data_IF_212874247534
#
_entry.id   IF_212874247534
#
_cell.length_a   1.000
_cell.length_b   1.000
_cell.length_c   1.000
_cell.angle_alpha   90.00
_cell.angle_beta   90.00
_cell.angle_gamma   90.00
#
_symmetry.space_group_name_H-M   'P 1'
#
loop_
_entity.id
_entity.type
_entity.pdbx_description
1 polymer ?
#
# COMPACT_ATOMS: atom_id res chain seq x y z
N UNK A 1 -21.15 10.50 -14.96
CA UNK A 1 -21.38 9.04 -14.02
C UNK A 1 -21.33 7.92 -14.27
N UNK A 2 -21.80 7.24 -14.89
CA UNK A 2 -21.06 5.85 -15.23
C UNK A 2 -19.99 5.71 -15.77
N UNK A 3 -19.53 6.34 -16.37
CA UNK A 3 -17.98 6.46 -16.96
C UNK A 3 -16.62 6.35 -15.89
N UNK A 4 -16.79 7.56 -15.06
CA UNK A 4 -16.05 7.55 -13.83
C UNK A 4 -16.23 6.48 -12.76
N UNK A 5 -17.42 6.04 -12.45
CA UNK A 5 -17.89 4.58 -11.55
C UNK A 5 -16.63 3.36 -12.31
N UNK A 6 -16.94 3.58 -14.14
CA UNK A 6 -16.25 2.31 -14.57
C UNK A 6 -13.91 3.08 -14.08
N UNK A 7 -13.80 3.76 -14.49
CA UNK A 7 -12.46 4.19 -13.74
C UNK A 7 -12.16 3.77 -12.82
N UNK A 8 -13.35 3.85 -11.70
CA UNK A 8 -12.43 3.60 -10.25
C UNK A 8 -12.87 1.72 -10.12
N UNK A 9 -13.88 1.61 -10.88
CA UNK A 9 -13.12 0.16 -10.76
C UNK A 9 -12.42 -1.14 -11.27
N UNK A 10 -11.90 -0.31 -12.14
CA UNK A 10 -10.76 -0.67 -12.79
C UNK A 10 -9.48 -0.06 -12.03
N UNK A 11 -9.34 1.32 -11.81
CA UNK A 11 -8.64 1.32 -10.60
C UNK A 11 -8.33 0.65 -9.18
N UNK A 12 -9.27 0.29 -8.73
CA UNK A 12 -9.81 -0.41 -7.47
C UNK A 12 -9.15 -1.71 -8.08
N UNK A 13 -9.13 -2.62 -9.09
CA UNK A 13 -9.09 -4.28 -9.39
C UNK A 13 -7.02 -3.92 -9.54
N UNK A 14 -6.67 -2.73 -9.96
CA UNK A 14 -5.37 -2.90 -10.49
C UNK A 14 -4.86 -3.01 -8.89
N UNK A 15 -5.03 -1.67 -8.36
CA UNK A 15 -4.46 -1.48 -6.62
C UNK A 15 -5.02 -2.98 -6.05
N UNK A 16 -5.98 -3.73 -6.13
CA UNK A 16 -5.96 -4.72 -5.10
C UNK A 16 -5.41 -5.79 -5.84
N UNK A 17 -4.69 -6.21 -7.27
CA UNK A 17 -3.90 -6.54 -7.39
C UNK A 17 -2.42 -6.51 -7.12
N UNK A 18 -2.14 -5.21 -7.09
CA UNK A 18 -1.08 -4.68 -6.67
C UNK A 18 -0.63 -5.09 -5.10
N UNK A 19 -1.62 -5.01 -4.50
CA UNK A 19 -1.47 -5.60 -2.74
C UNK A 19 -1.28 -6.64 -3.02
N UNK A 20 -1.86 -7.57 -3.78
CA UNK A 20 -1.83 -9.14 -3.74
C UNK A 20 -0.22 -9.19 -4.26
N UNK A 21 0.58 -8.73 -4.87
CA UNK A 21 1.71 -8.68 -5.59
C UNK A 21 3.14 -8.20 -4.08
N UNK A 22 2.26 -7.24 -3.74
CA UNK A 22 2.95 -6.48 -2.77
C UNK A 22 3.46 -8.01 -1.28
N UNK A 23 1.66 -8.07 -1.23
CA UNK A 23 1.82 -9.47 0.22
C UNK A 23 2.50 -10.83 -0.72
N UNK A 24 2.91 -10.73 -1.38
CA UNK A 24 3.71 -12.25 -2.29
C UNK A 24 5.02 -11.57 -1.66
N UNK A 25 5.47 -10.56 -2.04
CA UNK A 25 7.01 -9.76 -2.04
C UNK A 25 7.20 -10.37 -0.55
N UNK A 26 6.11 -10.15 0.22
CA UNK A 26 6.83 -9.77 1.87
C UNK A 26 7.33 -11.69 2.34
N UNK A 27 6.84 -12.22 1.60
CA UNK A 27 7.13 -13.93 1.97
C UNK A 27 8.91 -13.95 1.29
N UNK A 28 9.65 -13.19 1.00
CA UNK A 28 10.90 -13.05 0.56
C UNK A 28 11.71 -12.66 2.02
N UNK A 29 10.99 -12.03 2.72
CA UNK A 29 11.85 -11.48 4.08
C UNK A 29 11.56 -12.87 4.78
N UNK A 30 11.41 -13.62 4.86
CA UNK A 30 11.11 -15.12 5.60
C UNK A 30 11.86 -15.91 5.29
N UNK A 31 13.39 -15.68 4.92
CA UNK A 31 13.66 -16.36 4.21
C UNK A 31 15.01 -17.48 4.84
N UNK A 32 15.39 -17.63 5.84
CA UNK A 32 15.88 -19.09 6.37
C UNK A 32 15.85 -20.19 5.95
N UNK A 33 14.87 -20.36 5.07
CA UNK A 33 14.50 -21.69 4.43
C UNK A 33 14.87 -21.88 3.01
N UNK A 34 16.47 -22.76 2.75
CA UNK A 34 17.23 -22.79 1.78
C UNK A 34 16.10 -23.11 0.47
N UNK A 35 15.54 -23.40 0.76
CA UNK A 35 14.65 -23.69 -0.58
C UNK A 35 13.49 -22.37 -1.09
N UNK A 36 13.47 -21.79 -0.19
CA UNK A 36 13.10 -20.24 -0.58
C UNK A 36 13.89 -19.61 -1.30
N UNK A 37 15.21 -19.55 -0.89
CA UNK A 37 16.68 -18.70 -1.58
C UNK A 37 16.45 -18.69 -2.88
N UNK A 38 16.14 -19.51 -3.86
CA UNK A 38 15.79 -19.96 -5.61
C UNK A 38 14.48 -19.67 -5.80
N UNK A 39 13.98 -18.89 -4.55
CA UNK A 39 12.12 -18.40 -5.37
C UNK A 39 12.66 -16.93 -4.91
N UNK A 40 13.59 -15.96 -4.18
CA UNK A 40 13.66 -14.35 -3.77
C UNK A 40 13.70 -14.01 -5.34
N UNK A 41 14.47 -14.34 -6.44
CA UNK A 41 13.82 -13.48 -7.42
C UNK A 41 12.43 -13.34 -8.55
N UNK A 42 11.75 -14.25 -7.64
CA UNK A 42 10.27 -14.09 -8.27
C UNK A 42 9.38 -13.08 -7.06
N UNK A 43 10.22 -13.37 -6.01
CA UNK A 43 9.54 -12.38 -4.67
C UNK A 43 9.80 -10.73 -5.21
N UNK A 44 11.04 -10.74 -5.71
CA UNK A 44 11.37 -9.08 -6.41
C UNK A 44 10.66 -8.84 -7.29
N UNK A 45 10.50 -9.67 -8.07
CA UNK A 45 9.85 -9.10 -9.75
C UNK A 45 8.17 -8.89 -9.30
N UNK A 46 7.72 -9.90 -8.22
CA UNK A 46 6.39 -9.44 -7.21
C UNK A 46 5.74 -8.01 -7.02
N UNK A 47 7.45 -7.85 -6.25
CA UNK A 47 7.44 -6.59 -5.72
C UNK A 47 7.26 -5.24 -6.86
N UNK A 48 8.06 -5.26 -7.49
CA UNK A 48 8.20 -4.97 -8.91
C UNK A 48 6.81 -4.75 -10.01
N UNK A 49 5.95 -5.95 -10.05
CA UNK A 49 5.29 -5.91 -10.68
C UNK A 49 3.85 -5.09 -9.49
N UNK A 50 3.85 -5.52 -8.40
CA UNK A 50 2.70 -4.95 -7.14
C UNK A 50 3.03 -3.30 -7.44
N UNK A 51 4.56 -2.58 -7.90
CA UNK A 51 4.71 -1.11 -7.99
C UNK A 51 3.72 -0.87 -9.33
N UNK A 52 4.23 -1.82 -10.21
CA UNK A 52 4.16 -0.57 -11.74
C UNK A 52 2.43 -0.71 -11.87
N UNK A 53 1.43 -2.28 -11.28
CA UNK A 53 0.05 -1.60 -11.32
C UNK A 53 -0.63 -0.29 -10.06
N UNK A 54 0.24 0.00 -9.31
CA UNK A 54 -0.01 0.72 -7.93
C UNK A 54 0.47 1.99 -8.69
N UNK A 55 1.29 2.13 -9.14
CA UNK A 55 1.66 3.51 -10.40
C UNK A 55 0.15 3.92 -11.82
N UNK A 56 -0.24 2.62 -12.58
CA UNK A 56 -1.10 2.23 -13.32
C UNK A 56 -2.77 2.95 -12.92
N UNK A 57 -2.90 2.15 -11.74
CA UNK A 57 -4.27 2.30 -10.70
C UNK A 57 -3.90 4.01 -10.18
N UNK A 58 -2.72 4.76 -9.89
CA UNK A 58 -3.08 6.07 -9.39
C UNK A 58 -3.16 7.10 -10.75
N UNK A 59 -2.23 6.97 -11.59
CA UNK A 59 -2.55 7.37 -13.03
C UNK A 59 -3.77 7.54 -13.40
N UNK A 60 -5.03 6.46 -13.42
CA UNK A 60 -6.05 5.95 -13.85
C UNK A 60 -7.03 7.10 -12.92
N UNK A 61 -6.60 7.45 -11.72
CA UNK A 61 -7.68 8.19 -10.78
C UNK A 61 -7.29 9.62 -10.76
N UNK A 62 -5.95 10.08 -10.90
CA UNK A 62 -5.44 11.72 -11.32
C UNK A 62 -6.30 13.08 -11.53
N UNK A 63 -7.11 12.66 -12.18
CA UNK A 63 -7.76 13.69 -12.69
C UNK A 63 -9.46 13.42 -12.14
N UNK A 64 -9.46 13.00 -11.54
CA UNK A 64 -11.12 12.70 -10.70
C UNK A 64 -11.18 13.94 -9.48
N UNK A 65 -10.64 14.00 -8.83
CA UNK A 65 -10.14 14.89 -7.52
C UNK A 65 -8.72 15.22 -7.06
N UNK A 66 -8.94 16.59 -6.39
CA UNK A 66 -7.90 16.55 -5.77
C UNK A 66 -6.60 15.57 -4.93
N UNK A 67 -8.03 15.34 -4.08
CA UNK A 67 -6.65 13.69 -3.03
C UNK A 67 -6.59 12.67 -4.29
N UNK A 68 -7.29 12.05 -5.02
CA UNK A 68 -6.97 11.59 -6.58
C UNK A 68 -5.07 12.24 -6.85
N UNK A 69 -5.35 13.25 -6.90
CA UNK A 69 -4.08 13.81 -7.53
C UNK A 69 -3.25 13.38 -6.59
N UNK A 70 -2.90 14.06 -5.36
CA UNK A 70 -2.62 14.01 -4.13
C UNK A 70 -1.72 11.94 -4.41
N UNK A 71 -2.68 11.28 -4.21
CA UNK A 71 -2.51 9.57 -4.41
C UNK A 71 -1.56 9.70 -5.70
N UNK A 72 -1.65 10.32 -6.70
CA UNK A 72 -0.51 9.98 -7.96
C UNK A 72 1.06 10.65 -7.67
N UNK A 73 0.32 11.76 -7.22
CA UNK A 73 1.87 12.42 -6.95
C UNK A 73 2.72 11.82 -5.76
N UNK A 74 1.97 10.97 -4.59
CA UNK A 74 2.98 10.95 -3.41
C UNK A 74 3.26 9.04 -3.34
N UNK A 75 2.43 8.20 -4.93
CA UNK A 75 3.02 6.74 -5.55
C UNK A 75 4.42 7.33 -6.11
N UNK A 76 4.14 8.45 -7.05
CA UNK A 76 5.22 8.68 -7.94
C UNK A 76 6.62 8.71 -6.75
N UNK A 77 6.24 9.83 -5.69
CA UNK A 77 7.83 10.03 -4.68
C UNK A 77 7.98 8.80 -4.04
N UNK A 78 6.87 7.92 -3.72
CA UNK A 78 7.14 6.42 -2.81
C UNK A 78 8.03 5.37 -4.17
N UNK A 79 7.60 5.37 -4.96
CA UNK A 79 8.73 5.02 -6.23
C UNK A 79 9.81 5.16 -6.31
N UNK A 80 10.11 6.46 -6.52
CA UNK A 80 11.63 6.79 -6.64
C UNK A 80 12.43 6.92 -5.20
N UNK A 81 11.69 7.09 -3.82
CA UNK A 81 12.39 7.10 -2.53
C UNK A 81 12.60 5.69 -2.57
N UNK A 82 11.70 4.94 -2.92
CA UNK A 82 11.90 3.39 -2.47
C UNK A 82 12.96 2.82 -3.48
N UNK A 83 13.20 3.11 -4.93
CA UNK A 83 14.46 2.90 -6.12
C UNK A 83 15.79 3.09 -5.39
N UNK A 84 15.62 4.65 -4.60
CA UNK A 84 16.96 4.71 -4.07
C UNK A 84 17.41 4.42 -2.65
N UNK A 85 16.66 3.74 -2.15
CA UNK A 85 16.96 2.88 -0.91
C UNK A 85 16.97 2.11 -0.97
N UNK A 86 16.79 1.32 -2.40
CA UNK A 86 17.49 -0.11 -3.00
C UNK A 86 18.85 -0.39 -3.44
N UNK A 87 19.44 0.91 -3.81
CA UNK A 87 20.76 0.97 -4.19
C UNK A 87 21.58 0.88 -3.31
N UNK A 88 21.30 1.79 -1.85
CA UNK A 88 21.95 1.91 -0.70
C UNK A 88 21.65 0.62 0.28
N UNK A 89 21.34 0.03 -0.02
CA UNK A 89 21.32 -1.65 0.65
C UNK A 89 22.37 -2.76 1.21
N UNK A 90 23.35 -2.25 -0.23
CA UNK A 90 23.86 -3.04 -0.18
C UNK A 90 25.58 -2.66 0.33
N UNK A 91 25.32 -1.00 0.16
CA UNK A 91 26.95 -0.64 0.63
C UNK A 91 27.27 -1.95 2.03
N UNK A 92 28.74 -1.52 2.48
CA UNK A 92 29.14 -1.69 3.91
C UNK A 92 30.02 -0.22 3.86
N UNK A 93 29.65 0.92 3.70
CA UNK A 93 29.89 1.91 4.25
C UNK A 93 28.60 2.58 5.09
N UNK A 94 28.92 2.58 6.56
CA UNK A 94 28.16 3.40 7.43
C UNK A 94 27.41 4.89 7.30
N UNK A 95 28.32 5.46 6.69
CA UNK A 95 26.92 6.42 5.91
C UNK A 95 26.02 6.22 5.03
N UNK A 96 26.16 5.26 3.94
CA UNK A 96 25.71 4.23 3.43
C UNK A 96 24.50 3.83 3.48
N UNK A 97 24.69 2.78 4.82
CA UNK A 97 23.51 2.48 5.77
C UNK A 97 22.98 3.34 6.26
N UNK A 98 23.78 4.76 6.72
CA UNK A 98 22.50 5.34 7.05
C UNK A 98 21.35 6.16 6.65
N UNK A 99 22.01 6.31 5.32
CA UNK A 99 20.90 7.01 4.20
C UNK A 99 19.97 6.09 3.74
N UNK A 100 20.20 4.91 3.73
CA UNK A 100 19.57 3.78 3.37
C UNK A 100 18.12 3.52 3.89
N UNK A 101 19.13 3.39 5.76
CA UNK A 101 17.61 3.56 6.51
C UNK A 101 16.94 4.25 6.76
N UNK A 102 17.36 5.82 6.19
CA UNK A 102 16.49 6.96 6.44
C UNK A 102 15.28 6.87 5.01
N UNK A 103 15.98 6.84 3.89
CA UNK A 103 14.92 6.68 2.87
C UNK A 103 14.00 5.97 3.51
N UNK A 104 14.38 4.21 3.58
CA UNK A 104 13.13 3.38 4.05
C UNK A 104 12.39 3.81 4.90
N UNK A 105 12.72 4.48 6.16
CA UNK A 105 11.68 5.31 6.78
C UNK A 105 10.53 6.18 6.03
N UNK A 106 11.58 6.95 4.72
CA UNK A 106 10.53 7.57 4.31
C UNK A 106 9.96 7.16 3.43
N UNK A 107 10.31 5.96 2.99
CA UNK A 107 9.12 5.03 1.85
C UNK A 107 8.08 4.89 2.94
N UNK A 108 8.39 4.30 4.25
CA UNK A 108 6.75 3.59 4.97
C UNK A 108 6.19 4.94 5.34
N UNK A 109 6.35 6.09 5.48
CA UNK A 109 5.86 7.37 5.49
C UNK A 109 4.84 7.80 4.12
N UNK A 110 5.74 8.01 3.47
CA UNK A 110 5.40 8.08 1.41
C UNK A 110 3.94 6.43 1.49
N UNK A 111 4.28 5.67 1.87
CA UNK A 111 3.21 4.58 1.68
C UNK A 111 1.89 4.54 2.49
N UNK A 112 2.15 5.06 3.33
CA UNK A 112 1.11 5.51 4.54
C UNK A 112 0.26 6.65 3.75
N UNK A 113 0.99 7.78 2.91
CA UNK A 113 0.46 8.34 2.58
C UNK A 113 -0.51 8.24 1.28
N UNK A 114 0.04 7.36 0.49
CA UNK A 114 -0.39 6.82 -0.94
C UNK A 114 -2.02 6.02 -0.44
N UNK A 115 -1.63 5.51 0.45
CA UNK A 115 -2.98 5.16 1.19
C UNK A 115 -4.21 5.91 1.30
N UNK A 116 -3.66 6.64 2.42
CA UNK A 116 -4.62 7.94 3.11
C UNK A 116 -5.01 8.64 1.55
N UNK A 117 -4.52 9.11 0.80
CA UNK A 117 -4.68 9.77 -0.17
C UNK A 117 -6.00 9.12 -1.14
N UNK A 118 -5.48 8.08 -1.13
CA UNK A 118 -6.27 6.73 -1.83
C UNK A 118 -7.75 6.39 -1.40
N UNK A 119 -8.00 6.56 0.09
CA UNK A 119 -8.84 6.42 0.45
C UNK A 119 -9.86 7.71 0.92
N UNK A 120 -9.46 8.97 0.95
CA UNK A 120 -10.01 10.25 0.89
C UNK A 120 -10.48 10.69 -0.84
N UNK A 121 -9.57 10.27 -1.48
CA UNK A 121 -10.14 10.40 -3.02
C UNK A 121 -11.29 10.06 -3.40
N UNK A 122 -11.64 8.31 -2.78
CA UNK A 122 -12.39 7.55 -2.82
C UNK A 122 -13.34 7.86 -1.98
N UNK A 123 -13.22 8.14 -1.03
CA UNK A 123 -14.35 9.31 0.14
C UNK A 123 -15.17 10.59 -0.45
N UNK A 124 -14.24 11.32 -0.66
CA UNK A 124 -14.83 12.27 -1.37
C UNK A 124 -15.73 11.92 -2.84
N UNK A 125 -15.04 11.36 -3.86
CA UNK A 125 -15.93 11.24 -4.80
C UNK A 125 -17.41 10.05 -4.63
N UNK A 126 -17.28 9.66 -3.85
CA UNK A 126 -18.89 8.93 -3.26
C UNK A 126 -19.39 9.70 -2.63
N UNK A 127 -18.84 10.22 -1.77
CA UNK A 127 -19.95 11.38 -1.06
C UNK A 127 -20.30 12.72 -1.96
N UNK A 128 -19.74 12.88 -2.84
CA UNK A 128 -20.70 13.90 -3.96
C UNK A 128 -21.13 12.84 -5.14
N UNK A 129 -21.16 11.61 -5.20
CA UNK A 129 -21.75 11.09 -6.19
C UNK A 129 -23.14 10.28 -5.15
N UNK A 130 -23.49 10.20 -4.15
CA UNK A 130 -24.54 9.81 -3.12
C UNK A 130 -24.01 8.38 -2.99
N UNK A 131 -23.06 8.01 -3.08
CA UNK A 131 -22.89 6.54 -2.92
C UNK A 131 -21.60 6.02 -1.56
N UNK A 132 -23.17 6.44 -0.60
CA UNK A 132 -23.01 6.00 0.62
C UNK A 132 -21.86 4.73 1.76
N UNK A 133 -22.52 3.65 0.84
CA UNK A 133 -22.05 2.27 1.43
C UNK A 133 -20.63 2.59 1.39
N UNK A 134 -20.11 3.12 0.71
CA UNK A 134 -18.31 2.97 0.22
C UNK A 134 -17.68 4.51 1.19
N UNK A 135 -18.33 5.14 1.90
CA UNK A 135 -17.96 6.09 2.77
C UNK A 135 -17.31 5.88 4.01
N UNK A 136 -18.02 4.52 4.56
CA UNK A 136 -17.77 3.78 6.25
C UNK A 136 -16.52 3.41 5.61
N UNK A 137 -16.24 2.24 4.50
CA UNK A 137 -15.49 1.46 4.38
C UNK A 137 -14.23 2.37 3.94
N UNK A 138 -14.14 3.30 3.12
CA UNK A 138 -12.81 4.14 3.09
C UNK A 138 -12.44 4.83 4.70
N UNK A 139 -13.49 5.18 4.80
CA UNK A 139 -13.02 5.97 6.72
C UNK A 139 -12.72 4.64 7.13
N UNK A 140 -12.76 3.40 7.33
CA UNK A 140 -12.06 2.15 8.07
C UNK A 140 -10.41 2.08 7.89
N UNK A 141 -10.55 1.98 6.40
CA UNK A 141 -9.27 2.06 5.33
C UNK A 141 -8.19 2.74 6.20
N UNK A 142 -8.50 4.72 5.50
CA UNK A 142 -7.37 5.40 5.69
C UNK A 142 -6.77 5.33 7.67
N UNK A 143 -8.18 4.93 8.60
CA UNK A 143 -7.37 4.72 10.21
C UNK A 143 -6.89 4.10 10.36
N UNK A 144 -7.22 2.76 9.56
CA UNK A 144 -6.31 1.44 10.00
C UNK A 144 -5.10 1.96 9.42
N UNK A 145 -4.68 1.93 7.69
CA UNK A 145 -3.29 2.47 7.21
C UNK A 145 -2.85 3.22 8.45
N UNK A 146 -3.15 4.71 9.29
CA UNK A 146 -2.38 5.62 9.78
C UNK A 146 -2.31 4.80 11.29
N UNK A 147 -3.15 3.98 11.63
CA UNK A 147 -2.72 3.37 12.94
C UNK A 147 -1.67 2.32 12.99
N UNK A 148 -1.46 1.63 11.66
CA UNK A 148 -0.23 0.58 11.46
C UNK A 148 0.89 0.79 11.29
N UNK A 149 1.10 2.28 10.69
CA UNK A 149 2.12 3.29 10.27
C UNK A 149 2.26 3.94 11.04
N UNK A 150 1.67 4.21 12.19
CA UNK A 150 2.44 4.50 13.23
C UNK A 150 3.05 3.83 14.35
N UNK A 151 2.16 2.49 14.22
CA UNK A 151 2.97 1.01 15.08
C UNK A 151 4.41 1.00 14.41
N UNK A 152 4.40 0.54 13.34
CA UNK A 152 5.84 0.60 12.26
C UNK A 152 6.89 2.10 12.86
N UNK A 153 6.18 2.96 12.87
CA UNK A 153 7.26 3.95 13.13
C UNK A 153 7.99 3.88 14.55
N UNK A 154 6.85 3.76 15.59
CA UNK A 154 7.34 3.47 16.84
C UNK A 154 8.77 2.06 16.83
N UNK A 155 8.19 0.99 16.23
CA UNK A 155 8.83 -0.24 15.88
C UNK A 155 10.21 0.55 15.36
N UNK A 156 10.08 0.99 14.49
CA UNK A 156 11.43 1.67 13.59
C UNK A 156 11.82 2.86 14.19
N UNK A 157 12.17 3.85 15.46
CA UNK A 157 12.95 4.23 16.43
C UNK A 157 13.36 3.43 17.86
N UNK A 158 12.88 2.31 17.98
CA UNK A 158 13.13 1.77 19.16
C UNK A 158 14.27 0.37 18.57
N UNK A 159 14.38 0.22 17.14
CA UNK A 159 15.50 -0.52 16.70
C UNK A 159 16.71 -0.19 16.37
N UNK A 160 17.20 1.27 16.14
CA UNK A 160 18.37 1.22 16.15
C UNK A 160 18.77 1.31 17.38
N UNK A 161 18.00 1.84 18.43
CA UNK A 161 18.33 1.82 20.16
C UNK A 161 19.21 0.75 20.55
N UNK A 162 18.23 -0.26 20.56
CA UNK A 162 18.95 -1.81 20.70
C UNK A 162 20.02 -2.42 20.08
N UNK A 163 20.22 -1.77 18.85
CA UNK A 163 21.70 -2.86 18.13
C UNK A 163 22.69 -2.43 18.62
N UNK A 164 23.21 -1.07 19.61
CA UNK A 164 24.27 -1.11 20.34
C UNK A 164 24.71 -2.13 21.41
N UNK A 165 23.17 -2.41 22.11
CA UNK A 165 23.67 -3.62 23.32
C UNK A 165 22.71 -4.80 22.89
N UNK A 166 22.70 -5.53 22.08
CA UNK A 166 22.61 -6.82 21.74
C UNK A 166 21.57 -7.90 23.21
N UNK A 167 20.41 -7.60 22.87
CA UNK A 167 19.34 -8.43 23.17
C UNK A 167 18.62 -9.11 22.06
N UNK A 168 19.11 -10.11 21.15
CA UNK A 168 19.28 -10.82 20.35
C UNK A 168 17.11 -11.21 20.34
N UNK A 169 16.94 -11.70 21.40
CA UNK A 169 15.53 -12.14 21.53
C UNK A 169 14.52 -10.91 21.41
N UNK A 170 15.13 -9.84 21.71
CA UNK A 170 14.16 -8.34 21.29
C UNK A 170 14.56 -7.82 20.08
N UNK A 171 15.56 -7.99 19.40
CA UNK A 171 16.00 -7.71 18.11
C UNK A 171 15.14 -8.41 17.18
N UNK A 172 14.96 -9.61 17.39
CA UNK A 172 14.10 -10.84 16.76
C UNK A 172 12.69 -10.27 16.83
N UNK A 173 11.74 -10.15 17.76
CA UNK A 173 10.47 -9.71 17.77
C UNK A 173 10.22 -8.63 17.44
N UNK A 174 10.80 -7.50 17.52
CA UNK A 174 10.76 -6.24 16.62
C UNK A 174 11.03 -6.58 15.74
N UNK A 175 11.69 -7.53 14.81
CA UNK A 175 11.83 -8.01 13.43
C UNK A 175 10.09 -8.70 13.15
N UNK A 176 10.32 -9.78 13.60
CA UNK A 176 8.80 -10.30 13.48
C UNK A 176 7.54 -9.34 13.38
N UNK A 177 7.46 -8.62 14.82
CA UNK A 177 6.66 -7.63 15.24
C UNK A 177 6.10 -6.63 13.76
N UNK A 178 6.95 -6.23 13.41
CA UNK A 178 7.38 -4.95 12.45
C UNK A 178 6.46 -5.91 11.01
N UNK A 179 7.15 -7.40 10.76
CA UNK A 179 6.90 -8.18 9.21
C UNK A 179 5.04 -8.46 9.62
N UNK A 180 4.58 -8.60 11.03
CA UNK A 180 3.72 -8.98 11.13
C UNK A 180 2.24 -7.95 11.04
N UNK A 181 2.92 -6.33 11.53
CA UNK A 181 1.91 -5.68 11.29
C UNK A 181 2.12 -5.10 9.45
N UNK A 182 3.15 -4.91 8.98
CA UNK A 182 3.07 -4.92 7.42
C UNK A 182 2.21 -5.93 6.71
N UNK A 183 1.95 -7.19 7.28
CA UNK A 183 0.97 -7.83 6.54
C UNK A 183 0.13 -7.42 7.41
N UNK A 184 -0.96 -7.30 8.58
CA UNK A 184 -2.12 -6.88 8.37
C UNK A 184 -2.28 -5.39 7.65
N UNK A 185 -1.22 -4.72 7.59
CA UNK A 185 -1.53 -3.47 7.02
C UNK A 185 -2.22 -4.21 5.82
N UNK A 186 -1.15 -4.50 4.74
CA UNK A 186 -1.54 -5.12 3.35
C UNK A 186 -2.77 -5.96 3.09
N UNK A 187 -2.98 -6.98 4.11
CA UNK A 187 -3.80 -7.63 3.83
C UNK A 187 -5.66 -6.79 4.09
N UNK A 188 -5.36 -6.10 5.20
CA UNK A 188 -6.48 -5.47 5.78
C UNK A 188 -7.18 -4.12 4.22
N UNK A 189 -6.35 -3.70 3.54
CA UNK A 189 -6.31 -2.53 2.63
C UNK A 189 -6.78 -3.41 1.33
N UNK A 190 -5.87 -4.61 1.57
CA UNK A 190 -6.79 -5.51 0.22
C UNK A 190 -8.24 -6.15 0.55
N UNK A 191 -8.65 -6.16 1.60
CA UNK A 191 -10.23 -6.93 2.07
C UNK A 191 -11.12 -5.60 1.82
N UNK A 192 -10.59 -4.61 1.91
CA UNK A 192 -10.93 -3.29 2.08
C UNK A 192 -11.91 -3.14 0.49
N UNK A 193 -10.62 -3.04 -0.23
CA UNK A 193 -10.82 -2.47 -1.68
C UNK A 193 -11.22 -3.69 -2.24
N UNK A 194 -11.27 -4.99 -2.19
CA UNK A 194 -12.44 -6.28 -3.06
C UNK A 194 -13.73 -5.85 -2.22
N UNK A 195 -13.89 -5.33 -1.32
CA UNK A 195 -15.67 -4.77 -0.41
C UNK A 195 -15.99 -3.82 -1.33
N UNK A 196 -15.26 -2.41 -1.08
CA UNK A 196 -14.95 -1.52 -2.30
C UNK A 196 -15.85 -1.57 -3.98
N UNK A 197 -14.78 -2.70 -4.61
CA UNK A 197 -14.96 -3.10 -5.86
C UNK A 197 -16.38 -3.97 -5.92
N UNK A 198 -16.74 -5.02 -4.58
CA UNK A 198 -18.04 -5.63 -4.74
C UNK A 198 -19.13 -4.98 -5.17
N UNK A 199 -19.50 -3.68 -4.27
CA UNK A 199 -20.20 -2.45 -3.81
C UNK A 199 -20.45 -2.04 -4.86
N UNK A 200 -18.91 -1.52 -5.94
CA UNK A 200 -19.18 -0.82 -6.92
C UNK A 200 -19.90 -1.29 -8.01
N UNK A 201 -19.61 -2.96 -8.66
CA UNK A 201 -20.16 -3.64 -9.49
C UNK A 201 -21.78 -3.97 -9.09
N UNK A 202 -22.45 -3.73 -7.92
CA UNK A 202 -23.42 -3.87 -7.60
C UNK A 202 -24.19 -2.72 -7.89
N UNK A 203 -23.94 -1.62 -7.46
CA UNK A 203 -24.24 -0.45 -8.26
C UNK A 203 -24.59 -0.15 -9.40
N UNK A 204 -23.18 -0.33 -10.15
CA UNK A 204 -23.20 -0.37 -11.56
C UNK A 204 -24.26 -1.14 -12.49
N UNK A 205 -24.39 -2.42 -11.45
CA UNK A 205 -25.68 -3.37 -12.49
C UNK A 205 -27.13 -2.89 -11.88
N UNK A 206 -26.88 -2.45 -10.60
CA UNK A 206 -28.65 -1.53 -10.40
C UNK A 206 -28.86 0.03 -11.28
N UNK A 207 -27.91 0.38 -11.81
CA UNK A 207 -27.84 1.87 -12.71
C UNK A 207 -28.08 1.28 -14.41
N UNK A 208 -27.85 -0.03 -14.58
CA UNK A 208 -28.31 -0.41 -15.92
C UNK A 208 -29.58 -1.03 -15.79
N UNK A 209 -29.77 -1.84 -15.00
CA UNK A 209 -31.24 -2.49 -15.04
C UNK A 209 -31.67 -1.05 -15.17
N UNK A 210 -32.41 -0.03 -14.19
CA UNK A 210 -32.75 0.91 -13.71
C UNK A 210 -33.10 1.61 -15.24
N UNK A 211 -31.89 1.90 -16.31
CA UNK A 211 -31.77 2.89 -17.28
C UNK A 211 -32.11 1.83 -18.52
N UNK A 212 -32.69 0.61 -18.44
CA UNK A 212 -33.67 0.04 -19.54
C UNK A 212 -35.46 -0.05 -19.58
N UNK A 213 -35.66 0.53 -18.14
CA UNK A 213 -37.53 0.56 -18.18
C UNK A 213 -37.83 1.88 -18.45
N UNK A 214 -36.68 2.55 -19.15
CA UNK A 214 -37.20 3.78 -19.86
C UNK A 214 -37.04 3.97 -20.79
#
# INVERSE_FOLDING_TARGET
MNNDIKKFQKAYLLFALAQFFIILSLFSYGGNIKALSELFFLFDLFSIVGSILLIISATRLVFINRNCFYFFVTTMFYFFISLLASFGSESTEDLTVAIARGLRTSSTLLICMVYVYFFLGTRDYFKENGLTGNIKNSKLGYIWVITCTALLMIIGIIKPWNSVKTNYVLTTILRYGSLAIELALYVFVLVILIMMLIYMKKRSKEMNDNGKEE
#
